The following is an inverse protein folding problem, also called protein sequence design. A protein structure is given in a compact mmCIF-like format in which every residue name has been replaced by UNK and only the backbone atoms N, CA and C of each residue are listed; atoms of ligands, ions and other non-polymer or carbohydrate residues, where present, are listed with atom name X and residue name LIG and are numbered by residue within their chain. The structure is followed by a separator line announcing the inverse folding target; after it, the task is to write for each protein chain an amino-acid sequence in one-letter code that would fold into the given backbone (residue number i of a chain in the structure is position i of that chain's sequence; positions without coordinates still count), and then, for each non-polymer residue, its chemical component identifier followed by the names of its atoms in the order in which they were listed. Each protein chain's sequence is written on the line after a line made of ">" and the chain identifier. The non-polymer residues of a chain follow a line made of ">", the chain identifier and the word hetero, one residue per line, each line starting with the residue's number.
data_IF_746491029466
#
_entry.id   IF_746491029466
#
_cell.length_a   1.000
_cell.length_b   1.000
_cell.length_c   1.000
_cell.angle_alpha   90.00
_cell.angle_beta   90.00
_cell.angle_gamma   90.00
#
_symmetry.space_group_name_H-M   'P 1'
#
loop_
_entity.id
_entity.type
_entity.pdbx_description
1 polymer ?
#
# COMPACT_ATOMS: atom_id res chain seq x y z
N UNK A 1 -58.29 -25.36 -35.09
CA UNK A 1 -58.21 -24.79 -33.77
C UNK A 1 -56.77 -25.57 -33.63
N UNK A 2 -55.74 -24.16 -32.80
CA UNK A 2 -55.15 -24.09 -31.50
C UNK A 2 -54.50 -25.30 -31.10
N UNK A 3 -53.53 -24.82 -30.76
CA UNK A 3 -52.74 -23.60 -30.66
C UNK A 3 -50.70 -24.18 -30.82
N UNK A 4 -50.09 -23.21 -30.77
CA UNK A 4 -48.54 -22.59 -30.71
C UNK A 4 -48.38 -22.76 -29.19
N UNK A 5 -47.23 -23.38 -29.34
CA UNK A 5 -46.13 -23.44 -27.52
C UNK A 5 -44.80 -23.93 -28.06
N UNK A 6 -44.28 -22.55 -29.01
CA UNK A 6 -43.19 -21.84 -28.14
C UNK A 6 -41.70 -22.51 -27.78
N UNK A 7 -41.10 -22.91 -28.53
CA UNK A 7 -39.72 -23.16 -27.85
C UNK A 7 -39.25 -21.46 -27.03
N UNK A 8 -38.95 -21.46 -25.91
CA UNK A 8 -37.96 -20.55 -25.10
C UNK A 8 -36.98 -20.68 -25.43
N UNK A 9 -36.25 -19.85 -26.61
CA UNK A 9 -35.32 -19.35 -26.63
C UNK A 9 -35.16 -18.53 -25.55
N UNK A 10 -33.90 -19.11 -24.72
CA UNK A 10 -33.16 -18.67 -23.97
C UNK A 10 -32.45 -17.31 -24.09
N UNK A 11 -33.11 -16.31 -23.86
CA UNK A 11 -32.60 -14.69 -24.27
C UNK A 11 -31.50 -14.51 -23.30
N UNK A 12 -29.72 -14.78 -24.01
CA UNK A 12 -28.57 -14.80 -23.42
C UNK A 12 -28.94 -12.73 -23.21
N UNK A 13 -29.17 -12.70 -22.16
CA UNK A 13 -28.98 -11.33 -21.24
C UNK A 13 -27.77 -11.31 -21.59
N UNK A 14 -26.97 -10.85 -22.32
CA UNK A 14 -25.53 -10.22 -22.47
C UNK A 14 -25.56 -9.02 -21.60
N UNK A 15 -24.72 -9.60 -20.03
CA UNK A 15 -24.46 -8.37 -19.24
C UNK A 15 -23.97 -7.45 -20.10
N UNK A 16 -24.10 -6.09 -19.97
CA UNK A 16 -23.19 -4.99 -20.10
C UNK A 16 -21.77 -5.18 -19.71
N UNK A 17 -20.89 -5.36 -20.26
CA UNK A 17 -19.71 -4.64 -19.92
C UNK A 17 -19.72 -3.52 -19.60
N UNK A 18 -19.01 -3.06 -19.05
CA UNK A 18 -19.51 -1.94 -18.14
C UNK A 18 -17.82 -1.60 -18.52
N UNK A 19 -17.80 -1.19 -20.08
CA UNK A 19 -16.41 -1.18 -20.48
C UNK A 19 -15.93 0.33 -19.73
N UNK A 20 -14.50 0.38 -18.99
CA UNK A 20 -14.67 1.64 -18.47
C UNK A 20 -14.56 2.64 -19.68
N UNK A 21 -15.00 3.74 -19.24
CA UNK A 21 -15.23 4.90 -20.80
C UNK A 21 -13.76 5.53 -20.90
N UNK A 22 -13.00 5.13 -21.81
CA UNK A 22 -11.46 5.14 -21.98
C UNK A 22 -11.79 7.08 -22.46
N UNK A 23 -11.59 7.64 -21.22
CA UNK A 23 -12.22 9.67 -21.58
C UNK A 23 -10.24 9.59 -21.71
N UNK A 24 -9.85 10.07 -22.85
CA UNK A 24 -9.23 10.85 -23.03
C UNK A 24 -8.78 11.86 -22.47
N UNK A 25 -7.56 12.57 -21.86
CA UNK A 25 -7.78 13.45 -21.01
C UNK A 25 -7.97 14.56 -22.55
N UNK A 26 -8.51 15.34 -22.24
CA UNK A 26 -9.04 16.26 -23.93
C UNK A 26 -8.10 16.45 -24.67
N UNK A 27 -7.60 16.14 -25.84
CA UNK A 27 -6.49 16.47 -26.14
C UNK A 27 -5.94 18.17 -26.05
N UNK A 28 -7.02 19.13 -25.73
CA UNK A 28 -6.69 20.55 -25.48
C UNK A 28 -6.05 20.80 -24.40
N UNK A 29 -5.54 19.96 -23.03
CA UNK A 29 -4.84 19.81 -22.00
C UNK A 29 -3.70 19.59 -22.22
N UNK A 30 -3.35 18.63 -22.83
CA UNK A 30 -1.69 18.03 -22.93
C UNK A 30 -1.06 18.76 -23.79
N UNK A 31 -2.21 18.70 -25.29
CA UNK A 31 -1.68 19.40 -26.76
C UNK A 31 -1.18 21.07 -26.99
N UNK A 32 -2.20 21.71 -25.86
CA UNK A 32 -2.16 23.14 -25.59
C UNK A 32 -1.15 23.50 -25.10
N UNK A 33 -0.21 23.25 -24.21
CA UNK A 33 0.67 23.30 -23.09
C UNK A 33 -0.09 24.03 -21.97
N UNK A 34 -1.28 24.03 -22.30
CA UNK A 34 -1.89 24.78 -20.45
C UNK A 34 -1.83 23.98 -19.45
N UNK A 35 -0.75 24.19 -18.91
CA UNK A 35 -0.20 23.36 -17.37
C UNK A 35 -0.68 24.76 -16.79
N UNK A 36 -1.10 24.13 -15.48
CA UNK A 36 -2.01 22.85 -14.93
C UNK A 36 -3.26 22.44 -15.31
N UNK A 37 -3.66 21.34 -15.79
CA UNK A 37 -4.33 20.35 -16.11
C UNK A 37 -5.34 20.05 -14.62
N UNK A 38 -6.68 20.91 -14.25
CA UNK A 38 -7.38 19.98 -13.22
C UNK A 38 -8.04 19.44 -14.33
N UNK A 39 -8.54 17.92 -13.88
CA UNK A 39 -9.52 17.10 -14.43
C UNK A 39 -10.49 16.34 -13.02
N UNK A 40 -11.43 16.05 -13.01
CA UNK A 40 -12.26 15.15 -12.26
C UNK A 40 -12.96 13.95 -13.28
N UNK A 41 -12.45 13.02 -12.54
CA UNK A 41 -12.94 11.24 -13.41
C UNK A 41 -14.76 11.26 -13.59
N UNK A 42 -15.15 11.19 -14.16
CA UNK A 42 -17.00 10.70 -13.41
C UNK A 42 -16.89 9.51 -12.93
N UNK A 43 -16.77 9.13 -13.76
CA UNK A 43 -16.55 7.16 -13.46
C UNK A 43 -14.61 6.04 -13.47
N UNK A 44 -14.96 5.12 -13.98
CA UNK A 44 -13.68 4.83 -13.78
C UNK A 44 -13.04 4.78 -15.11
N UNK A 45 -11.60 5.80 -15.27
CA UNK A 45 -11.39 6.23 -16.20
C UNK A 45 -9.73 5.92 -16.35
N UNK A 46 -9.44 5.47 -17.66
CA UNK A 46 -8.37 5.12 -18.28
C UNK A 46 -7.38 6.38 -18.74
N UNK A 47 -6.33 6.98 -18.27
CA UNK A 47 -5.29 8.19 -18.65
C UNK A 47 -4.30 7.32 -19.08
N UNK A 48 -4.04 7.43 -20.42
CA UNK A 48 -2.89 8.06 -21.49
C UNK A 48 -2.15 9.15 -21.02
N UNK A 49 -1.07 9.52 -20.52
CA UNK A 49 -0.47 10.42 -20.97
C UNK A 49 0.36 10.58 -21.97
N UNK A 50 0.09 11.63 -22.86
CA UNK A 50 1.04 11.63 -24.28
C UNK A 50 2.67 11.79 -23.91
N UNK A 51 3.60 11.11 -24.78
CA UNK A 51 4.55 11.41 -24.65
C UNK A 51 5.54 10.58 -23.28
N UNK A 52 4.33 9.41 -22.20
CA UNK A 52 4.71 9.12 -21.13
C UNK A 52 4.42 7.41 -21.31
N UNK A 53 5.53 6.66 -20.70
CA UNK A 53 5.26 5.19 -20.85
C UNK A 53 4.30 4.99 -19.62
N UNK A 54 3.35 5.74 -19.31
CA UNK A 54 2.57 6.21 -17.96
C UNK A 54 0.63 5.87 -18.38
N UNK A 55 0.15 4.58 -17.56
CA UNK A 55 -0.94 4.87 -17.74
C UNK A 55 -1.51 4.71 -16.40
N UNK A 56 -2.96 5.94 -16.22
CA UNK A 56 -3.50 5.91 -15.38
C UNK A 56 -4.62 5.76 -14.79
N UNK A 57 -5.04 4.67 -13.76
CA UNK A 57 -6.54 4.75 -13.76
C UNK A 57 -7.10 5.49 -12.48
N UNK A 58 -8.37 6.05 -13.19
CA UNK A 58 -9.17 7.11 -12.19
C UNK A 58 -9.92 6.12 -11.70
N UNK A 59 -10.10 6.07 -10.28
CA UNK A 59 -11.32 5.85 -9.86
C UNK A 59 -12.21 6.86 -9.96
N UNK A 60 -13.92 6.52 -9.57
CA UNK A 60 -14.76 7.13 -9.48
C UNK A 60 -14.94 8.62 -8.76
N UNK A 61 -14.74 9.66 -9.37
CA UNK A 61 -15.45 10.77 -8.66
C UNK A 61 -13.44 11.52 -8.43
N UNK A 62 -12.48 10.64 -8.72
CA UNK A 62 -11.51 11.12 -8.43
C UNK A 62 -10.79 12.58 -8.87
N UNK A 63 -10.27 13.32 -8.38
CA UNK A 63 -9.96 14.87 -9.05
C UNK A 63 -8.27 14.61 -8.76
N UNK A 64 -7.84 14.90 -9.98
CA UNK A 64 -6.55 15.09 -9.90
C UNK A 64 -5.80 16.64 -10.78
N UNK A 65 -5.10 17.00 -10.61
CA UNK A 65 -3.95 18.03 -11.54
C UNK A 65 -2.67 17.15 -11.86
N UNK A 66 -2.52 17.71 -13.27
CA UNK A 66 -1.11 17.25 -13.74
C UNK A 66 -0.82 18.47 -14.44
N UNK A 67 0.35 18.54 -13.99
CA UNK A 67 1.40 19.62 -14.46
C UNK A 67 2.20 19.00 -14.99
N UNK A 68 2.99 19.40 -16.15
CA UNK A 68 4.28 18.80 -17.47
C UNK A 68 5.25 20.38 -16.65
N UNK A 69 6.03 20.12 -16.24
CA UNK A 69 7.45 20.64 -16.25
C UNK A 69 8.83 20.00 -17.14
N UNK A 70 8.99 20.25 -17.90
CA UNK A 70 9.82 19.77 -19.10
C UNK A 70 9.35 18.66 -19.78
N UNK A 71 10.10 18.09 -19.57
CA UNK A 71 10.23 16.58 -20.30
C UNK A 71 8.91 15.62 -19.25
N UNK A 72 9.13 16.00 -17.58
CA UNK A 72 8.66 15.29 -16.09
C UNK A 72 6.64 15.93 -15.93
N UNK A 73 5.69 14.62 -15.77
CA UNK A 73 4.69 14.89 -14.94
C UNK A 73 4.34 14.75 -13.82
N UNK A 74 4.20 15.75 -13.34
CA UNK A 74 3.98 15.68 -11.45
C UNK A 74 2.22 15.39 -11.80
N UNK A 75 2.02 14.36 -11.02
CA UNK A 75 0.56 14.38 -10.62
C UNK A 75 0.36 14.80 -9.26
N UNK A 76 -0.80 15.53 -8.65
CA UNK A 76 -1.01 15.97 -7.46
C UNK A 76 -2.94 15.21 -7.51
N UNK A 77 -2.39 13.60 -6.88
CA UNK A 77 -4.44 13.59 -6.54
C UNK A 77 -4.52 14.69 -5.45
N UNK A 78 -6.03 15.02 -5.70
CA UNK A 78 -6.64 15.78 -4.84
C UNK A 78 -7.61 15.39 -3.91
N UNK A 79 -8.38 14.19 -4.30
CA UNK A 79 -9.29 13.67 -4.20
C UNK A 79 -9.31 12.05 -4.73
N UNK A 80 -9.67 11.46 -3.85
CA UNK A 80 -10.60 9.83 -4.59
C UNK A 80 -9.47 9.20 -4.47
N UNK A 81 -9.17 8.02 -5.76
CA UNK A 81 -8.25 7.59 -5.69
C UNK A 81 -7.79 7.13 -7.18
N UNK A 82 -6.31 6.91 -7.21
CA UNK A 82 -5.85 6.39 -8.40
C UNK A 82 -4.54 5.32 -8.09
N UNK A 83 -4.70 4.48 -9.39
CA UNK A 83 -3.81 3.43 -9.61
C UNK A 83 -3.12 3.80 -10.57
N UNK A 84 -1.88 3.83 -10.78
CA UNK A 84 -0.59 4.12 -11.69
C UNK A 84 0.19 2.68 -12.08
N UNK A 85 -0.14 2.49 -13.16
CA UNK A 85 0.42 1.35 -14.08
C UNK A 85 2.02 1.65 -14.55
N UNK A 86 2.87 0.94 -14.12
CA UNK A 86 4.35 1.99 -15.46
C UNK A 86 4.29 0.09 -15.84
N UNK A 87 4.71 0.58 -17.28
CA UNK A 87 5.31 -0.09 -17.95
C UNK A 87 7.13 -0.07 -17.87
N UNK A 88 8.11 -1.15 -17.92
CA UNK A 88 9.11 -0.81 -16.84
C UNK A 88 10.38 -0.32 -18.26
N UNK A 89 11.20 0.25 -16.80
CA UNK A 89 12.66 0.38 -17.21
C UNK A 89 13.46 1.93 -17.26
N UNK A 90 12.52 2.44 -18.09
CA UNK A 90 13.05 4.02 -18.48
C UNK A 90 13.25 5.22 -17.93
N UNK A 91 11.96 5.31 -16.84
CA UNK A 91 11.51 6.71 -16.19
C UNK A 91 12.44 6.98 -14.37
N UNK A 92 12.88 8.12 -14.69
CA UNK A 92 13.35 8.92 -12.83
C UNK A 92 12.06 8.84 -12.18
N UNK A 93 12.06 8.48 -11.23
CA UNK A 93 11.07 8.69 -10.00
C UNK A 93 10.09 9.22 -10.13
N UNK A 94 8.89 8.91 -10.37
CA UNK A 94 7.44 9.69 -10.48
C UNK A 94 7.10 10.06 -8.61
N UNK A 95 6.32 11.19 -8.98
CA UNK A 95 5.92 12.36 -7.95
C UNK A 95 4.54 12.27 -7.80
N UNK A 96 4.18 11.86 -7.06
CA UNK A 96 2.83 12.03 -6.31
C UNK A 96 2.23 12.96 -5.34
N UNK A 97 2.20 13.73 -5.53
CA UNK A 97 1.70 15.48 -4.43
C UNK A 97 3.01 15.94 -4.20
N UNK A 98 4.42 16.12 -4.70
CA UNK A 98 5.62 16.12 -3.89
C UNK A 98 6.21 14.77 -4.19
N UNK A 99 5.80 13.66 -3.48
CA UNK A 99 6.27 12.62 -2.76
C UNK A 99 6.83 11.86 -3.85
N UNK A 100 8.28 11.32 -3.30
CA UNK A 100 8.60 10.29 -4.47
C UNK A 100 7.84 9.08 -4.36
N UNK A 101 7.08 8.57 -5.13
CA UNK A 101 6.51 6.99 -5.53
C UNK A 101 7.49 6.41 -5.72
N UNK A 102 7.17 4.97 -5.56
CA UNK A 102 8.03 3.71 -6.15
C UNK A 102 8.08 3.65 -7.44
N UNK A 103 9.14 2.98 -8.19
CA UNK A 103 9.38 3.08 -9.47
C UNK A 103 8.46 1.83 -10.60
N UNK A 104 7.64 1.56 -9.66
CA UNK A 104 6.93 0.05 -9.86
C UNK A 104 5.02 0.80 -9.92
N UNK A 105 3.80 -0.34 -10.34
CA UNK A 105 2.64 0.05 -10.26
C UNK A 105 2.54 0.43 -8.43
N UNK A 106 1.44 1.82 -8.20
CA UNK A 106 1.11 1.70 -6.78
C UNK A 106 -0.33 2.34 -6.64
N UNK A 107 -0.57 2.47 -5.82
CA UNK A 107 -2.18 2.42 -5.21
C UNK A 107 -2.17 3.70 -4.47
N UNK A 108 -2.85 4.99 -5.12
CA UNK A 108 -2.66 6.23 -4.12
C UNK A 108 -4.18 6.29 -3.55
N UNK A 109 -4.27 6.44 -2.51
CA UNK A 109 -6.19 7.29 -1.77
C UNK A 109 -6.14 8.34 -1.57
N UNK A 110 -6.68 9.33 -1.52
CA UNK A 110 -6.45 10.70 -0.71
C UNK A 110 -8.21 11.02 -0.39
N UNK A 111 -8.10 11.19 0.81
CA UNK A 111 -9.48 12.12 1.68
C UNK A 111 -8.98 12.74 2.55
N UNK A 112 -9.24 14.24 1.71
CA UNK A 112 -9.06 15.46 2.88
C UNK A 112 -6.93 15.72 2.41
N UNK A 113 -6.86 15.51 3.86
CA UNK A 113 -5.54 16.23 4.04
C UNK A 113 -4.58 14.91 4.06
N UNK A 114 -5.13 13.58 4.23
CA UNK A 114 -4.38 12.19 4.02
C UNK A 114 -4.46 11.58 2.77
N UNK A 115 -2.97 11.34 2.76
CA UNK A 115 -2.43 10.06 1.00
C UNK A 115 -2.00 9.40 1.62
N UNK A 116 -2.78 7.92 0.95
CA UNK A 116 -1.95 7.14 1.35
C UNK A 116 -1.69 6.81 -0.12
N UNK A 117 -0.17 5.73 0.17
CA UNK A 117 0.39 5.00 -1.15
C UNK A 117 0.97 3.46 -0.83
N UNK A 118 0.03 2.98 -1.11
CA UNK A 118 0.49 1.27 -1.17
C UNK A 118 1.28 1.13 -2.82
N UNK A 119 2.57 0.81 -2.22
CA UNK A 119 3.57 -0.42 -2.69
C UNK A 119 3.57 -1.85 -3.51
N UNK A 120 2.43 -1.72 -4.36
CA UNK A 120 2.19 -2.95 -5.23
C UNK A 120 3.00 -4.37 -4.95
N UNK A 121 4.28 -4.02 -5.04
CA UNK A 121 5.72 -5.13 -5.14
C UNK A 121 5.52 -5.49 -3.29
N UNK A 122 5.62 -4.46 -2.78
CA UNK A 122 6.04 -4.70 -1.39
C UNK A 122 4.87 -4.77 -0.07
N UNK A 123 4.00 -4.40 -0.86
CA UNK A 123 2.41 -4.79 -0.08
C UNK A 123 2.31 -3.52 1.50
N UNK A 124 3.04 -2.65 1.10
CA UNK A 124 3.34 -1.55 2.03
C UNK A 124 2.71 -0.44 1.96
N UNK A 125 2.03 -0.31 2.58
CA UNK A 125 1.08 1.19 2.91
C UNK A 125 1.55 2.48 3.43
N UNK A 126 2.18 3.54 2.82
CA UNK A 126 2.72 4.62 3.45
C UNK A 126 1.56 5.67 3.64
N UNK A 127 1.24 6.39 4.42
CA UNK A 127 0.14 7.00 5.12
C UNK A 127 0.98 8.97 5.42
N UNK A 128 0.80 9.87 4.60
CA UNK A 128 1.01 11.24 4.34
C UNK A 128 -0.13 12.10 4.83
N UNK A 129 0.24 12.99 5.36
CA UNK A 129 -0.56 14.77 6.19
C UNK A 129 0.60 15.53 4.59
N UNK A 130 -0.65 16.02 3.99
CA UNK A 130 -0.17 17.39 3.10
C UNK A 130 -1.03 18.38 3.62
N UNK A 131 -1.55 18.42 4.99
CA UNK A 131 -2.06 19.92 5.56
C UNK A 131 -1.19 20.86 5.81
N UNK A 132 -0.18 20.44 5.73
CA UNK A 132 0.72 21.17 6.67
C UNK A 132 1.77 22.43 5.66
N UNK A 133 1.62 22.76 4.77
CA UNK A 133 2.12 23.38 3.76
C UNK A 133 3.61 23.35 3.66
N UNK A 134 3.80 21.98 3.55
CA UNK A 134 5.59 21.21 3.30
C UNK A 134 5.07 21.01 1.86
N UNK A 135 5.97 20.86 1.05
CA UNK A 135 5.85 20.31 -0.28
C UNK A 135 6.55 18.99 0.00
N UNK A 136 5.52 18.08 -0.81
CA UNK A 136 5.86 16.79 -0.20
C UNK A 136 5.14 15.89 1.04
N UNK A 137 4.77 16.43 1.28
CA UNK A 137 3.68 15.98 2.71
C UNK A 137 4.33 15.35 3.86
N UNK A 138 4.02 15.05 4.88
CA UNK A 138 4.56 14.63 6.37
C UNK A 138 4.42 12.70 6.42
N UNK A 139 5.19 11.77 6.18
CA UNK A 139 5.34 10.71 6.76
C UNK A 139 4.48 10.27 7.98
N UNK A 140 3.24 10.32 7.98
CA UNK A 140 2.97 10.11 9.30
C UNK A 140 2.99 8.17 9.39
N UNK A 141 3.07 7.28 9.10
CA UNK A 141 2.98 5.91 9.03
C UNK A 141 3.43 4.89 7.94
N UNK A 142 3.87 4.01 8.60
CA UNK A 142 4.32 3.12 7.45
C UNK A 142 3.47 1.54 8.26
N UNK A 143 2.99 0.80 6.85
CA UNK A 143 1.66 -0.24 7.65
C UNK A 143 2.11 -1.20 6.29
N UNK A 144 2.59 -2.43 7.44
CA UNK A 144 3.14 -3.85 6.44
C UNK A 144 1.43 -4.37 6.36
N UNK A 145 1.08 -5.07 5.45
CA UNK A 145 -0.33 -5.81 5.22
C UNK A 145 -0.41 -6.69 5.52
N UNK A 146 -0.35 -7.44 7.24
CA UNK A 146 -0.12 -8.52 7.58
C UNK A 146 -1.56 -9.04 7.24
N UNK A 147 -2.30 -8.66 6.88
CA UNK A 147 -3.57 -9.80 6.83
C UNK A 147 -4.20 -9.25 5.22
N UNK A 148 -4.32 -10.24 4.45
CA UNK A 148 -4.74 -10.39 2.89
C UNK A 148 -6.38 -9.76 2.99
N UNK A 149 -7.11 -9.68 4.35
CA UNK A 149 -8.25 -9.43 3.88
C UNK A 149 -8.14 -7.77 4.18
N UNK A 150 -7.49 -6.59 5.11
CA UNK A 150 -6.86 -5.55 4.59
C UNK A 150 -6.29 -5.15 3.38
N UNK A 151 -5.45 -6.03 2.86
CA UNK A 151 -4.83 -5.94 1.66
C UNK A 151 -6.54 -5.65 0.67
N UNK A 152 -6.83 -6.61 0.45
CA UNK A 152 -8.14 -6.83 -0.19
C UNK A 152 -9.08 -5.26 0.13
N UNK A 153 -9.81 -5.15 0.97
CA UNK A 153 -9.99 -4.06 1.17
C UNK A 153 -10.10 -2.85 1.17
N UNK A 154 -8.81 -2.13 1.43
CA UNK A 154 -7.74 -1.02 0.51
C UNK A 154 -7.88 -1.27 -1.13
N UNK A 155 -7.90 -2.78 -1.62
CA UNK A 155 -7.47 -2.38 -3.02
C UNK A 155 -9.00 -2.23 -3.87
N UNK A 156 -10.28 -2.53 -3.34
CA UNK A 156 -11.43 -3.10 -3.29
C UNK A 156 -11.99 -1.40 -4.44
N UNK A 157 -12.02 -0.78 -3.77
CA UNK A 157 -12.03 0.83 -4.11
C UNK A 157 -11.86 1.20 -5.62
N UNK A 158 -10.29 0.62 -5.99
CA UNK A 158 -9.56 0.68 -7.26
C UNK A 158 -10.05 -0.02 -8.63
N UNK A 159 -10.62 -0.66 -8.15
CA UNK A 159 -11.56 -1.54 -9.52
C UNK A 159 -13.03 -1.90 -9.47
N UNK A 160 -13.55 -1.20 -11.03
CA UNK A 160 -14.63 -0.95 -11.15
C UNK A 160 -16.12 -2.07 -10.60
N UNK A 161 -15.59 -3.51 -10.17
CA UNK A 161 -15.95 -4.51 -9.62
C UNK A 161 -15.37 -5.38 -8.85
N UNK A 162 -15.53 -6.08 -8.02
CA UNK A 162 -15.10 -7.55 -7.19
C UNK A 162 -14.67 -8.60 -8.84
N UNK A 163 -15.12 -8.58 -10.05
CA UNK A 163 -14.52 -9.12 -10.98
C UNK A 163 -13.19 -9.10 -11.30
N UNK A 164 -12.91 -7.59 -11.58
CA UNK A 164 -11.94 -6.75 -12.14
C UNK A 164 -11.10 -7.33 -11.44
N UNK A 165 -11.22 -7.08 -9.85
CA UNK A 165 -10.40 -7.14 -8.77
C UNK A 165 -9.68 -8.72 -8.82
N UNK A 166 -10.32 -9.39 -9.33
CA UNK A 166 -10.33 -11.21 -8.74
C UNK A 166 -9.27 -11.29 -10.09
N UNK A 167 -9.73 -10.86 -11.13
CA UNK A 167 -8.67 -10.92 -12.52
C UNK A 167 -7.34 -10.22 -12.32
N UNK A 168 -7.55 -8.78 -11.42
CA UNK A 168 -5.76 -8.34 -10.60
C UNK A 168 -5.15 -9.23 -10.24
N UNK A 169 -6.01 -9.12 -9.04
CA UNK A 169 -5.52 -10.57 -7.72
C UNK A 169 -5.14 -11.69 -8.93
N UNK A 170 -5.65 -12.38 -9.67
CA UNK A 170 -5.02 -13.45 -10.14
C UNK A 170 -4.13 -13.36 -11.11
N UNK A 171 -3.88 -12.50 -11.75
CA UNK A 171 -3.00 -11.88 -12.66
C UNK A 171 -1.87 -11.86 -11.85
N UNK A 172 -1.88 -11.29 -10.67
CA UNK A 172 -0.12 -11.29 -9.66
C UNK A 172 -0.05 -12.20 -8.61
N UNK A 173 -0.98 -13.06 -8.39
CA UNK A 173 -0.87 -14.28 -7.13
C UNK A 173 0.57 -14.36 -7.12
N UNK A 174 1.03 -15.74 -8.32
CA UNK A 174 2.39 -16.00 -8.09
C UNK A 174 3.07 -15.12 -7.48
N UNK A 175 3.46 -13.67 -7.63
CA UNK A 175 4.33 -12.62 -7.20
C UNK A 175 4.41 -12.64 -6.30
N UNK A 176 2.83 -12.01 -5.54
CA UNK A 176 2.58 -11.94 -4.49
C UNK A 176 2.59 -12.87 -3.39
N UNK A 177 2.20 -14.42 -3.82
CA UNK A 177 2.68 -15.43 -2.92
C UNK A 177 3.66 -15.21 -2.06
N UNK A 178 4.63 -15.32 -3.27
CA UNK A 178 6.40 -15.32 -2.62
C UNK A 178 6.34 -14.00 -1.55
N UNK A 179 6.37 -12.70 -2.24
CA UNK A 179 6.21 -11.26 -0.89
C UNK A 179 5.35 -11.76 -0.02
N UNK A 180 4.37 -12.62 0.05
CA UNK A 180 3.67 -12.65 1.48
C UNK A 180 4.45 -13.35 2.62
N UNK A 181 5.39 -15.02 2.03
CA UNK A 181 5.82 -15.64 2.41
C UNK A 181 7.22 -15.08 2.78
N UNK A 182 7.60 -14.62 2.29
CA UNK A 182 9.21 -13.17 2.61
C UNK A 182 9.24 -12.38 4.20
N UNK A 183 7.63 -11.82 3.98
CA UNK A 183 7.22 -10.81 5.06
C UNK A 183 6.57 -11.60 6.50
N UNK A 184 6.13 -12.57 6.46
CA UNK A 184 6.14 -13.52 7.28
C UNK A 184 7.15 -14.25 8.01
N UNK A 185 8.04 -15.12 7.17
CA UNK A 185 9.45 -15.38 7.12
C UNK A 185 10.11 -14.55 8.79
N UNK A 186 10.35 -12.81 7.95
CA UNK A 186 10.95 -12.13 8.41
C UNK A 186 10.50 -11.81 9.54
N UNK A 187 9.22 -11.66 10.04
CA UNK A 187 8.20 -11.40 10.99
C UNK A 187 8.34 -12.56 12.09
N UNK A 188 8.35 -13.77 11.57
CA UNK A 188 8.83 -14.93 12.71
C UNK A 188 9.87 -14.75 13.20
N UNK A 189 10.87 -14.56 12.44
CA UNK A 189 12.57 -14.52 12.82
C UNK A 189 12.93 -13.09 14.07
N UNK A 190 11.81 -12.18 13.60
CA UNK A 190 12.41 -11.20 14.77
C UNK A 190 11.09 -11.26 15.55
N UNK A 191 10.25 -11.78 16.30
CA UNK A 191 9.33 -12.62 17.29
C UNK A 191 10.13 -13.36 17.89
N UNK A 192 10.91 -14.59 16.70
CA UNK A 192 11.57 -15.54 17.71
C UNK A 192 12.76 -15.07 18.26
N UNK A 193 13.94 -13.80 17.75
CA UNK A 193 14.61 -12.79 18.63
C UNK A 193 14.00 -12.31 19.69
N UNK A 194 13.02 -11.74 19.69
CA UNK A 194 12.10 -10.72 20.53
C UNK A 194 12.33 -11.79 21.88
N UNK A 195 11.61 -12.55 21.72
CA UNK A 195 11.56 -13.85 22.59
C UNK A 195 12.72 -14.29 23.22
N UNK A 196 13.50 -14.68 22.41
CA UNK A 196 15.02 -15.02 22.93
C UNK A 196 15.26 -14.15 23.50
N UNK A 197 15.62 -12.86 23.46
CA UNK A 197 15.79 -11.84 24.31
C UNK A 197 15.48 -11.28 25.57
N UNK A 198 14.03 -11.68 25.40
CA UNK A 198 13.57 -11.63 27.28
C UNK A 198 13.70 -12.71 27.59
N UNK A 199 13.85 -13.83 26.91
CA UNK A 199 14.13 -15.10 27.99
C UNK A 199 16.30 -14.90 28.33
N UNK A 200 16.47 -14.85 27.81
CA UNK A 200 18.41 -14.50 27.97
C UNK A 200 18.38 -13.09 29.16
N UNK A 201 17.14 -12.39 29.02
CA UNK A 201 16.55 -10.96 30.46
C UNK A 201 16.97 -11.49 31.39
N UNK A 202 15.75 -13.06 31.40
CA UNK A 202 15.12 -13.40 32.33
C UNK A 202 15.95 -14.21 33.55
N UNK A 203 16.89 -14.82 32.30
CA UNK A 203 18.14 -16.06 32.71
C UNK A 203 19.33 -14.64 33.78
N UNK A 204 19.20 -14.02 32.93
CA UNK A 204 20.53 -13.30 33.30
C UNK A 204 20.20 -12.25 35.16
N UNK A 205 19.20 -12.24 35.35
CA UNK A 205 18.09 -11.69 36.20
C UNK A 205 18.03 -12.64 37.04
N UNK A 206 17.75 -13.74 37.00
CA UNK A 206 17.71 -15.15 37.93
C UNK A 206 19.32 -15.13 38.90
N UNK A 207 20.38 -15.73 37.36
CA UNK A 207 21.32 -15.64 37.88
C UNK A 207 22.13 -14.57 39.06
N UNK A 208 21.58 -13.50 38.44
CA UNK A 208 22.34 -12.38 39.44
C UNK A 208 21.41 -12.16 40.83
N UNK A 209 20.26 -12.66 41.08
CA UNK A 209 19.43 -13.20 42.01
C UNK A 209 20.22 -14.05 42.93
N UNK A 210 20.55 -15.50 42.54
CA UNK A 210 20.83 -16.17 43.13
C UNK A 210 22.36 -15.88 43.46
N UNK A 211 23.11 -15.36 42.52
CA UNK A 211 24.79 -14.75 42.91
C UNK A 211 24.45 -13.56 44.00
N UNK A 212 23.36 -12.95 44.26
CA UNK A 212 23.50 -11.95 45.50
C UNK A 212 23.02 -12.98 46.57
N UNK A 213 22.35 -13.47 46.88
CA UNK A 213 21.62 -14.88 47.90
C UNK A 213 22.70 -15.13 48.27
N UNK A 214 23.64 -15.66 47.83
CA UNK A 214 24.83 -16.60 47.83
C UNK A 214 25.87 -15.65 48.31
N UNK A 215 25.76 -14.39 47.62
CA UNK A 215 26.93 -13.54 48.55
C UNK A 215 26.23 -13.04 49.98
N UNK A 216 25.59 -12.53 49.92
CA UNK A 216 24.87 -12.09 51.79
C UNK A 216 25.09 -13.25 52.21
N UNK A 217 24.63 -14.70 51.79
CA UNK A 217 25.42 -15.96 52.77
C UNK A 217 26.53 -16.07 53.26
N UNK A 218 27.66 -15.65 52.13
CA UNK A 218 28.65 -15.76 52.60
C UNK A 218 29.56 -14.72 53.12
N UNK A 219 28.45 -13.32 53.04
CA UNK A 219 28.63 -12.29 54.48
C UNK A 219 28.39 -12.46 55.86
N UNK A 220 27.52 -12.94 55.59
CA UNK A 220 26.96 -13.81 57.37
C UNK A 220 27.72 -15.12 57.85
N UNK A 221 28.07 -16.05 57.27
CA UNK A 221 28.73 -16.64 57.65
C UNK A 221 30.25 -16.53 58.46
N UNK A 222 31.07 -15.59 57.42
CA UNK A 222 31.91 -14.83 57.52
C UNK A 222 31.39 -13.66 59.04
N UNK A 223 30.79 -13.02 59.17
CA UNK A 223 30.31 -12.55 60.19
C UNK A 223 30.62 -12.84 61.84
N UNK A 224 29.34 -14.10 61.40
CA UNK A 224 29.16 -15.34 62.34
C UNK A 224 30.75 -15.45 63.01
N UNK A 225 31.26 -16.26 62.18
CA UNK A 225 32.84 -17.10 62.37
C UNK A 225 33.45 -15.60 63.30
N UNK A 226 33.86 -14.59 63.00
CA UNK A 226 34.58 -13.66 62.98
C UNK A 226 33.81 -13.42 64.66
N UNK A 227 32.34 -13.20 64.70
CA UNK A 227 32.25 -12.87 65.64
C UNK A 227 32.05 -13.91 67.19
N UNK A 228 32.29 -15.35 66.90
CA UNK A 228 32.05 -16.02 67.55
C UNK A 228 33.03 -17.28 67.86
N UNK A 229 33.97 -17.34 66.70
CA UNK A 229 34.70 -18.14 66.83
C UNK A 229 36.14 -17.78 66.83
N UNK A 230 36.31 -16.38 67.39
CA UNK A 230 37.48 -15.85 68.17
C UNK A 230 37.94 -16.40 69.33
#
# INVERSE_FOLDING_TARGET
>A
MKLMGLALISILTTAHVAQAEVIQVPEDCLALQSTPCLMRASQNELLKIPNSLQTLHLGPRSIIKITQIDLQFEVELLDGTLFFEQNLEKLKSAKLNGITVPKVSFFASREGARLKILNSSKFLLSEYDLGLGREGGHELAKIDFLNKKDLISYLAPFFAGKRSLVEYLKSHEAAWRREFTAQNSTQTKVLRRSIASVEEDEKQLLARKIKESQDIKKVRETFFYRTFYR
#
